data_IF_221911476787
#
_entry.id   IF_221911476787
#
_cell.length_a   1.000
_cell.length_b   1.000
_cell.length_c   1.000
_cell.angle_alpha   90.00
_cell.angle_beta   90.00
_cell.angle_gamma   90.00
#
_symmetry.space_group_name_H-M   'P 1'
#
loop_
_entity.id
_entity.type
_entity.pdbx_description
1 polymer ?
#
# COMPACT_ATOMS: atom_id res chain seq x y z
N UNK A 1 -9.10 -5.83 -13.83
CA UNK A 1 -8.54 -6.02 -12.72
C UNK A 1 -8.85 -7.58 -12.01
N UNK A 2 -9.92 -7.73 -11.26
CA UNK A 2 -10.43 -8.28 -10.99
C UNK A 2 -10.10 -10.11 -11.06
N UNK A 3 -10.72 -10.25 -12.78
CA UNK A 3 -10.53 -11.32 -13.09
C UNK A 3 -9.23 -12.21 -13.31
N UNK A 4 -8.40 -11.27 -13.87
CA UNK A 4 -7.27 -11.35 -14.02
C UNK A 4 -6.60 -11.92 -12.31
N UNK A 5 -6.77 -10.94 -11.60
CA UNK A 5 -6.45 -11.68 -9.78
C UNK A 5 -7.11 -12.62 -9.80
N UNK A 6 -8.24 -13.18 -10.20
CA UNK A 6 -8.40 -14.98 -10.28
C UNK A 6 -7.71 -15.56 -10.86
N UNK A 7 -7.12 -15.28 -12.08
CA UNK A 7 -6.38 -16.16 -13.47
C UNK A 7 -5.38 -16.47 -12.60
N UNK A 8 -4.39 -15.14 -12.00
CA UNK A 8 -3.20 -15.17 -11.12
C UNK A 8 -2.98 -15.88 -9.89
N UNK A 9 -4.59 -16.27 -9.04
CA UNK A 9 -4.09 -16.79 -7.79
C UNK A 9 -3.90 -15.73 -6.64
N UNK A 10 -4.26 -14.63 -7.43
CA UNK A 10 -3.95 -13.20 -6.46
C UNK A 10 -5.53 -12.70 -6.11
N UNK A 11 -6.29 -13.32 -6.51
CA UNK A 11 -8.21 -12.56 -5.99
C UNK A 11 -8.30 -12.17 -4.99
N UNK A 12 -8.44 -12.79 -3.74
CA UNK A 12 -8.19 -12.06 -2.55
C UNK A 12 -7.66 -10.23 -2.19
N UNK A 13 -6.56 -10.53 -2.59
CA UNK A 13 -5.32 -9.49 -2.37
C UNK A 13 -6.23 -7.65 -3.44
N UNK A 14 -6.73 -8.58 -4.21
CA UNK A 14 -7.03 -7.65 -5.84
C UNK A 14 -8.97 -7.06 -5.07
N UNK A 15 -9.55 -8.36 -4.27
CA UNK A 15 -11.12 -7.67 -3.84
C UNK A 15 -10.19 -6.69 -2.50
N UNK A 16 -9.73 -7.40 -1.97
CA UNK A 16 -9.36 -6.39 -0.58
C UNK A 16 -8.89 -5.09 -0.97
N UNK A 17 -7.68 -4.78 -1.83
CA UNK A 17 -7.54 -3.16 -2.45
C UNK A 17 -8.83 -1.94 -2.83
N UNK A 18 -9.55 -3.36 -4.06
CA UNK A 18 -10.14 -2.91 -4.61
C UNK A 18 -11.75 -2.18 -3.64
N UNK A 19 -12.04 -3.06 -2.70
CA UNK A 19 -12.68 -2.64 -1.47
C UNK A 19 -12.27 -1.94 -0.89
N UNK A 20 -11.02 -1.65 -0.68
CA UNK A 20 -10.13 -0.75 0.38
C UNK A 20 -10.60 0.71 -0.29
N UNK A 21 -10.39 0.92 -1.47
CA UNK A 21 -10.50 2.07 -2.64
C UNK A 21 -11.89 2.65 -2.46
N UNK A 22 -13.04 1.77 -2.32
CA UNK A 22 -14.36 2.76 -2.03
C UNK A 22 -14.57 3.36 -1.03
N UNK A 23 -13.73 3.07 -0.30
CA UNK A 23 -13.80 3.99 1.23
C UNK A 23 -13.01 5.07 1.31
N UNK A 24 -13.60 5.71 2.47
CA UNK A 24 -11.64 6.82 3.08
C UNK A 24 -11.14 5.88 3.78
N UNK A 25 -9.34 6.26 3.57
CA UNK A 25 -8.19 5.70 3.82
C UNK A 25 -8.95 5.38 5.30
N UNK A 26 -8.09 4.53 5.91
CA UNK A 26 -8.44 3.91 7.38
C UNK A 26 -7.55 5.12 8.31
N UNK A 27 -6.82 5.41 7.90
CA UNK A 27 -5.73 6.21 8.65
C UNK A 27 -5.99 7.76 9.31
N UNK A 28 -6.00 7.35 10.51
CA UNK A 28 -6.25 8.85 11.05
C UNK A 28 -5.14 9.43 11.63
N UNK A 29 -4.96 10.68 10.64
CA UNK A 29 -4.13 11.99 10.54
C UNK A 29 -4.67 13.06 10.74
N UNK A 30 -3.48 13.58 12.06
CA UNK A 30 -4.34 14.76 12.83
C UNK A 30 -3.25 15.71 12.19
N UNK A 31 -1.74 15.30 11.55
CA UNK A 31 -1.65 16.14 10.36
C UNK A 31 -1.38 16.16 9.01
N UNK A 32 -0.62 17.56 8.38
CA UNK A 32 -0.61 17.86 7.22
C UNK A 32 -0.43 16.68 5.83
N UNK A 33 0.55 15.56 6.72
CA UNK A 33 0.77 14.71 5.71
C UNK A 33 0.58 13.30 6.61
N UNK A 34 0.92 12.02 5.98
CA UNK A 34 0.52 11.09 6.36
C UNK A 34 1.62 10.44 7.30
N UNK A 35 1.77 10.63 9.26
CA UNK A 35 2.57 9.66 9.72
C UNK A 35 3.07 8.56 9.65
N UNK A 36 4.48 8.44 10.48
CA UNK A 36 5.32 7.32 9.64
C UNK A 36 4.74 5.82 10.62
N UNK A 37 4.07 5.83 11.36
CA UNK A 37 3.05 4.69 11.88
C UNK A 37 2.83 4.03 10.67
N UNK A 38 1.98 4.74 9.67
CA UNK A 38 0.95 4.62 8.36
C UNK A 38 2.01 4.07 7.22
N UNK A 39 3.10 4.98 7.40
CA UNK A 39 3.73 5.01 6.25
C UNK A 39 4.45 3.85 6.11
N UNK A 40 5.04 2.80 7.45
CA UNK A 40 5.77 1.70 7.84
C UNK A 40 5.14 0.50 7.05
N UNK A 41 3.48 0.90 6.64
CA UNK A 41 2.81 -0.41 6.28
C UNK A 41 2.70 -0.67 4.86
N UNK A 42 3.66 0.70 4.34
CA UNK A 42 4.03 0.19 2.54
C UNK A 42 5.50 -0.51 2.43
N UNK A 43 6.05 -0.69 3.45
CA UNK A 43 7.07 -1.32 3.21
C UNK A 43 8.31 -0.89 2.32
N UNK A 44 9.27 -1.47 1.47
CA UNK A 44 9.83 -1.25 0.78
C UNK A 44 9.57 -0.72 -0.61
N UNK A 45 7.67 -1.15 -0.84
CA UNK A 45 6.97 -0.87 -2.38
C UNK A 45 6.47 0.44 -2.59
N UNK A 46 6.95 1.24 -1.62
CA UNK A 46 6.31 3.01 -2.51
C UNK A 46 4.98 2.96 -2.71
N UNK A 47 4.25 2.23 -2.61
CA UNK A 47 2.80 1.94 -2.74
C UNK A 47 1.68 2.26 -1.52
N UNK A 48 0.62 3.14 -1.84
CA UNK A 48 -0.19 3.42 -0.95
C UNK A 48 -1.44 2.11 -1.32
N UNK A 49 -1.46 1.49 -2.57
CA UNK A 49 -2.50 0.87 -2.05
C UNK A 49 -1.71 -1.04 -1.62
N UNK A 50 -0.19 -1.27 -1.23
CA UNK A 50 0.35 -1.89 -0.36
C UNK A 50 0.01 -1.98 0.65
N UNK A 51 0.01 0.05 1.44
CA UNK A 51 -0.06 0.05 2.26
C UNK A 51 -1.41 -0.28 3.16
N UNK A 52 -2.36 0.34 2.44
CA UNK A 52 -3.98 -0.61 2.66
C UNK A 52 -4.30 -1.88 2.76
N UNK A 53 -3.53 -2.37 1.76
CA UNK A 53 -3.63 -3.92 2.02
C UNK A 53 -2.44 -4.40 3.24
N UNK A 54 -1.48 -4.05 3.57
CA UNK A 54 -0.92 -4.02 4.77
C UNK A 54 -1.69 -4.31 6.38
N UNK A 55 -2.14 -2.78 6.15
CA UNK A 55 -3.11 -2.69 7.20
C UNK A 55 -3.99 -3.45 7.28
N UNK A 56 -4.94 -3.17 6.47
CA UNK A 56 -6.00 -4.80 6.23
C UNK A 56 -5.49 -5.93 6.89
N UNK A 57 -4.56 -6.36 6.38
CA UNK A 57 -4.04 -7.94 7.28
C UNK A 57 -3.67 -7.64 8.47
N UNK A 58 -2.89 -6.94 8.96
CA UNK A 58 -2.22 -6.82 10.05
C UNK A 58 -3.86 -6.46 11.25
N UNK A 59 -4.36 -5.59 10.93
CA UNK A 59 -5.66 -5.65 11.41
C UNK A 59 -6.62 -6.94 11.38
N UNK A 60 -6.85 -7.83 10.29
CA UNK A 60 -7.94 -8.84 10.05
C UNK A 60 -7.11 -9.65 11.18
N UNK A 61 -5.81 -9.68 11.09
CA UNK A 61 -4.96 -11.11 12.17
C UNK A 61 -5.38 -10.61 13.24
N UNK A 62 -5.21 -9.37 13.66
CA UNK A 62 -5.24 -8.48 15.10
C UNK A 62 -7.03 -9.11 15.61
N UNK A 63 -8.24 -8.81 14.92
CA UNK A 63 -9.10 -8.95 14.96
C UNK A 63 -10.10 -10.22 15.24
N UNK A 64 -8.62 -11.58 14.94
CA UNK A 64 -9.33 -13.14 15.27
C UNK A 64 -8.83 -12.87 17.00
N UNK A 65 -8.06 -12.08 17.49
CA UNK A 65 -7.87 -12.13 18.76
C UNK A 65 -9.36 -12.04 19.58
N UNK A 66 -10.20 -11.35 18.96
CA UNK A 66 -11.59 -10.56 19.65
C UNK A 66 -11.52 -9.21 20.04
N UNK A 67 -13.10 -8.91 20.20
CA UNK A 67 -13.21 -7.37 20.03
C UNK A 67 -11.96 -6.85 20.51
N UNK A 68 -11.51 -6.71 21.73
CA UNK A 68 -10.39 -5.86 22.54
C UNK A 68 -9.19 -6.16 21.56
N UNK A 69 -8.77 -7.20 21.15
CA UNK A 69 -7.60 -7.12 20.33
C UNK A 69 -7.37 -5.86 19.25
N UNK A 70 -8.53 -6.19 18.54
CA UNK A 70 -9.20 -5.44 17.66
C UNK A 70 -9.09 -3.59 17.81
N UNK A 71 -9.85 -2.73 19.10
CA UNK A 71 -9.69 -1.93 19.54
C UNK A 71 -8.18 -1.56 19.94
N UNK A 72 -7.23 -2.47 20.96
CA UNK A 72 -6.11 -1.90 21.00
C UNK A 72 -5.04 -1.79 19.72
N UNK A 73 -5.48 -2.49 18.82
CA UNK A 73 -4.80 -2.37 17.24
C UNK A 73 -5.60 -1.31 16.61
N UNK A 74 -6.18 -0.89 16.21
CA UNK A 74 -6.69 0.57 15.85
C UNK A 74 -6.37 1.55 16.81
N UNK A 75 -6.57 1.40 18.03
CA UNK A 75 -6.03 2.56 18.86
C UNK A 75 -4.18 3.06 18.54
N UNK A 76 -3.18 1.87 19.03
CA UNK A 76 -2.04 2.07 19.00
C UNK A 76 -1.90 2.36 17.32
N UNK A 77 -2.22 1.57 16.37
CA UNK A 77 -2.02 2.41 14.73
C UNK A 77 -2.54 3.75 14.75
N UNK A 78 -3.49 4.08 14.93
CA UNK A 78 -4.39 5.39 14.78
C UNK A 78 -5.07 5.06 13.71
N UNK A 79 -6.10 4.32 13.13
CA UNK A 79 -7.10 3.37 12.27
C UNK A 79 -8.02 3.73 12.62
N UNK A 80 -9.42 3.90 11.87
CA UNK A 80 -10.34 3.75 11.59
C UNK A 80 -10.84 2.15 11.44
N UNK A 81 -11.46 1.72 12.62
CA UNK A 81 -12.22 0.14 12.84
C UNK A 81 -13.49 0.30 11.91
N UNK A 82 -14.26 1.66 11.76
CA UNK A 82 -15.71 1.27 11.48
C UNK A 82 -15.39 1.06 9.57
N UNK A 83 -14.09 1.94 9.22
CA UNK A 83 -13.63 2.08 7.62
C UNK A 83 -12.97 0.36 7.48
N UNK A 84 -12.48 0.18 8.38
CA UNK A 84 -11.61 -1.44 8.11
C UNK A 84 -13.10 -2.89 8.28
N UNK A 85 -14.01 -2.22 9.27
CA UNK A 85 -14.96 -3.35 8.71
C UNK A 85 -16.07 -3.45 7.66
N UNK A 86 -16.17 -2.04 7.41
CA UNK A 86 -16.85 -2.02 6.04
C UNK A 86 -16.36 -2.47 4.77
N UNK A 87 -14.76 -2.42 4.84
CA UNK A 87 -13.27 -2.97 4.08
C UNK A 87 -14.00 -4.45 4.15
N UNK A 88 -14.03 -4.88 4.78
CA UNK A 88 -14.01 -6.56 5.01
C UNK A 88 -15.47 -6.82 4.86
N UNK A 89 -16.49 -6.04 4.71
CA UNK A 89 -17.94 -6.61 4.21
C UNK A 89 -17.71 -6.58 2.84
N UNK A 90 -17.39 -5.41 2.61
CA UNK A 90 -17.25 -5.05 0.76
C UNK A 90 -16.38 -6.43 0.28
N UNK A 91 -15.17 -6.47 0.52
CA UNK A 91 -14.33 -7.47 0.54
C UNK A 91 -15.14 -9.09 -0.03
N UNK A 92 -15.67 -9.21 1.16
CA UNK A 92 -16.53 -10.47 1.04
C UNK A 92 -17.27 -10.75 0.11
N UNK A 93 -18.30 -9.67 -0.13
CA UNK A 93 -19.96 -9.72 -0.69
C UNK A 93 -18.27 -9.51 -2.77
N UNK A 94 -17.45 -8.60 -2.81
CA UNK A 94 -16.81 -9.08 -3.90
C UNK A 94 -16.42 -10.47 -4.14
N UNK A 95 -15.77 -11.33 -3.28
CA UNK A 95 -15.45 -12.58 -3.06
C UNK A 95 -16.71 -13.45 -4.13
N UNK A 96 -18.14 -13.52 -2.70
CA UNK A 96 -19.08 -14.31 -3.04
C UNK A 96 -19.84 -13.86 -4.67
N UNK A 97 -19.70 -12.79 -5.35
CA UNK A 97 -19.59 -12.49 -6.65
C UNK A 97 -18.92 -13.20 -7.56
N UNK A 98 -17.71 -13.33 -7.20
CA UNK A 98 -16.83 -14.30 -8.20
C UNK A 98 -17.11 -15.41 -7.88
N UNK A 99 -17.72 -15.97 -6.85
CA UNK A 99 -17.68 -17.87 -6.59
C UNK A 99 -18.89 -17.88 -7.59
N UNK A 100 -20.00 -16.80 -6.68
CA UNK A 100 -21.99 -17.37 -7.73
C UNK A 100 -21.39 -17.30 -9.27
N UNK A 101 -20.39 -16.36 -9.75
CA UNK A 101 -19.86 -15.69 -11.40
C UNK A 101 -19.24 -17.47 -11.75
N UNK A 102 -18.77 -18.37 -10.87
CA UNK A 102 -18.56 -19.98 -11.40
C UNK A 102 -16.73 -19.99 -10.91
N UNK A 103 -16.23 -18.63 -10.67
CA UNK A 103 -14.90 -18.96 -10.10
C UNK A 103 -14.99 -19.83 -9.31
N UNK A 104 -13.27 -20.48 -9.32
CA UNK A 104 -13.09 -21.64 -8.15
C UNK A 104 -12.23 -20.89 -6.76
N UNK A 105 -12.76 -21.25 -5.65
CA UNK A 105 -12.24 -20.43 -4.53
C UNK A 105 -11.20 -20.30 -3.77
N UNK A 106 -9.77 -21.39 -4.17
CA UNK A 106 -8.80 -22.07 -4.72
C UNK A 106 -8.07 -20.09 -4.71
N UNK A 107 -8.52 -19.86 -6.13
CA UNK A 107 -8.20 -18.34 -6.72
C UNK A 107 -8.59 -16.86 -5.46
N UNK A 108 -9.05 -17.05 -4.65
CA UNK A 108 -9.77 -15.89 -3.61
C UNK A 108 -9.46 -16.13 -2.25
N UNK A 109 -8.68 -17.48 -2.19
CA UNK A 109 -7.71 -17.85 -0.67
C UNK A 109 -6.72 -16.58 -0.17
N UNK A 110 -7.08 -16.36 1.19
CA UNK A 110 -6.48 -15.55 1.63
C UNK A 110 -4.54 -15.81 1.76
N UNK A 111 -3.78 -14.82 1.27
CA UNK A 111 -2.67 -14.95 1.46
C UNK A 111 -1.91 -13.90 2.03
N UNK A 112 -0.64 -14.24 3.07
CA UNK A 112 0.04 -13.36 3.35
C UNK A 112 1.09 -12.78 2.41
N UNK A 113 1.49 -11.52 2.46
CA UNK A 113 2.39 -10.76 1.53
C UNK A 113 3.58 -9.89 2.34
N UNK A 114 4.23 -10.38 1.96
CA UNK A 114 5.79 -9.47 2.36
C UNK A 114 6.07 -8.12 1.67
N UNK A 115 5.95 -6.92 2.00
CA UNK A 115 6.16 -5.88 1.95
C UNK A 115 7.61 -5.33 2.16
N UNK A 116 8.11 -6.43 2.86
CA UNK A 116 9.63 -5.74 3.25
C UNK A 116 10.67 -6.69 2.50
N UNK A 117 11.03 -6.59 1.33
CA UNK A 117 11.92 -7.53 0.52
C UNK A 117 11.14 -7.95 -1.17
N UNK A 118 11.64 -9.31 -1.61
CA UNK A 118 11.03 -9.79 -2.79
C UNK A 118 9.86 -10.75 -2.33
N UNK A 119 8.45 -10.70 -3.30
CA UNK A 119 7.60 -11.01 -2.80
C UNK A 119 7.10 -10.98 -4.82
N UNK A 120 7.19 -12.08 -5.14
CA UNK A 120 6.74 -12.38 -6.64
C UNK A 120 5.09 -12.13 -6.88
N UNK A 121 3.95 -12.49 -5.84
CA UNK A 121 2.59 -12.29 -5.86
C UNK A 121 2.20 -10.81 -5.59
N UNK A 122 2.75 -10.55 -4.65
CA UNK A 122 2.55 -9.19 -4.40
C UNK A 122 2.97 -8.13 -5.45
N UNK A 123 4.19 -8.77 -6.33
CA UNK A 123 4.44 -7.98 -7.29
C UNK A 123 3.87 -7.82 -8.76
N UNK A 124 2.80 -9.17 -9.04
CA UNK A 124 1.51 -9.35 -9.87
C UNK A 124 0.44 -8.52 -9.43
N UNK A 125 0.09 -8.11 -7.98
CA UNK A 125 -0.78 -7.38 -7.69
C UNK A 125 -0.84 -5.86 -7.47
N UNK A 126 0.53 -5.56 -7.87
CA UNK A 126 1.43 -4.22 -8.48
C UNK A 126 1.27 -4.12 -10.06
N UNK A 127 1.41 -5.38 -10.52
CA UNK A 127 0.95 -5.19 -11.95
C UNK A 127 -0.71 -4.84 -12.59
N UNK A 128 -1.19 -5.79 -11.59
CA UNK A 128 -2.77 -5.65 -11.95
C UNK A 128 -3.02 -4.29 -11.82
N UNK A 129 -2.75 -3.30 -10.22
CA UNK A 129 -3.45 -2.40 -10.11
C UNK A 129 -2.55 -1.33 -11.18
N UNK A 130 -1.80 -1.53 -11.53
CA UNK A 130 -1.17 -1.08 -12.66
C UNK A 130 -2.20 -0.84 -14.03
N UNK A 131 -2.70 -1.78 -14.45
CA UNK A 131 -3.77 -2.23 -15.34
C UNK A 131 -5.08 -1.63 -14.83
N UNK A 132 -5.50 -1.95 -13.39
CA UNK A 132 -6.46 -1.36 -13.54
C UNK A 132 -7.11 0.14 -12.91
N UNK A 133 -6.06 0.86 -12.97
CA UNK A 133 -5.98 2.24 -12.73
C UNK A 133 -5.07 3.37 -14.22
N UNK A 134 -4.64 1.82 -15.23
CA UNK A 134 -4.51 2.58 -16.44
C UNK A 134 -5.77 3.46 -16.81
N UNK A 135 -5.50 5.08 -17.62
CA UNK A 135 -4.53 5.40 -17.75
C UNK A 135 -3.74 6.32 -17.08
N UNK A 136 -3.89 6.28 -15.52
CA UNK A 136 -3.62 7.22 -14.68
C UNK A 136 -1.99 7.03 -13.74
N UNK A 137 -1.07 6.87 -14.93
CA UNK A 137 -0.10 7.03 -14.61
C UNK A 137 0.62 8.31 -15.07
N UNK A 138 2.03 8.72 -14.08
CA UNK A 138 2.71 9.36 -13.67
C UNK A 138 4.34 9.20 -13.70
N UNK A 139 5.14 10.57 -14.30
CA UNK A 139 6.19 10.53 -14.14
C UNK A 139 7.04 11.61 -13.09
N UNK A 140 7.56 11.11 -11.71
CA UNK A 140 8.25 11.93 -11.00
C UNK A 140 9.18 12.85 -11.60
N UNK A 141 9.38 13.84 -11.04
CA UNK A 141 10.59 14.95 -11.41
C UNK A 141 11.29 15.33 -10.26
N UNK A 142 10.48 16.09 -9.46
CA UNK A 142 11.19 16.50 -8.08
C UNK A 142 10.12 16.85 -7.24
N UNK A 143 10.65 16.62 -5.60
CA UNK A 143 9.88 17.10 -4.70
C UNK A 143 8.87 16.16 -4.89
N UNK A 144 7.85 16.98 -4.77
CA UNK A 144 6.20 16.86 -5.13
C UNK A 144 5.96 16.48 -6.19
N UNK A 145 6.79 16.92 -7.49
CA UNK A 145 6.11 17.39 -8.97
C UNK A 145 6.18 16.48 -9.52
N UNK A 146 4.30 15.93 -10.23
CA UNK A 146 4.60 14.65 -11.11
C UNK A 146 4.30 15.30 -12.47
N UNK A 147 4.57 14.66 -13.51
CA UNK A 147 3.90 15.07 -14.68
C UNK A 147 3.02 13.51 -15.58
N UNK A 148 1.46 14.00 -15.26
CA UNK A 148 0.43 12.98 -15.71
C UNK A 148 0.48 12.56 -17.19
N UNK A 149 0.29 11.61 -17.40
CA UNK A 149 0.21 11.38 -19.07
C UNK A 149 -0.37 12.12 -20.05
N UNK A 150 -1.37 12.92 -19.97
CA UNK A 150 -1.74 14.47 -20.02
C UNK A 150 -0.96 15.14 -20.64
N UNK A 151 0.46 15.28 -19.69
CA UNK A 151 1.38 16.17 -20.18
C UNK A 151 1.35 17.22 -19.03
N UNK A 152 0.07 17.49 -18.32
CA UNK A 152 -0.05 18.03 -17.30
C UNK A 152 1.05 18.29 -15.98
N UNK A 153 1.34 18.92 -15.08
CA UNK A 153 2.32 19.21 -14.27
C UNK A 153 0.97 19.10 -12.43
N UNK A 154 1.35 17.88 -11.89
CA UNK A 154 0.80 18.11 -10.61
C UNK A 154 1.35 17.49 -9.34
N UNK A 155 0.67 17.26 -8.45
CA UNK A 155 1.48 17.09 -7.12
C UNK A 155 0.97 15.44 -6.31
N UNK A 156 2.15 14.84 -5.81
CA UNK A 156 1.70 13.82 -5.17
C UNK A 156 0.77 14.63 -3.87
N UNK A 157 -0.01 13.98 -3.79
CA UNK A 157 -1.10 14.02 -2.25
C UNK A 157 -0.81 13.70 -1.35
N UNK A 158 -0.91 14.87 0.08
CA UNK A 158 -0.28 14.63 1.42
C UNK A 158 -0.64 13.36 1.84
N UNK A 159 -1.23 12.71 1.49
CA UNK A 159 -1.85 11.21 2.69
C UNK A 159 -1.14 10.28 1.79
N UNK A 160 -0.57 10.41 0.60
CA UNK A 160 0.28 9.64 -0.15
C UNK A 160 1.54 8.98 1.04
N UNK A 161 1.67 7.67 1.14
CA UNK A 161 3.10 7.33 1.54
C UNK A 161 4.09 7.74 0.81
N UNK A 162 4.25 7.98 -0.73
CA UNK A 162 5.06 8.91 -1.05
C UNK A 162 5.29 10.24 -1.33
N UNK A 163 4.43 10.93 -0.41
CA UNK A 163 4.64 12.20 0.13
C UNK A 163 5.92 12.72 0.82
N UNK A 164 6.99 13.28 0.47
CA UNK A 164 8.30 13.52 1.32
C UNK A 164 7.81 14.23 1.84
N UNK A 165 8.41 14.38 3.60
CA UNK A 165 8.04 15.04 4.45
C UNK A 165 8.91 16.29 4.62
N UNK A 166 9.96 16.48 3.98
CA UNK A 166 10.77 17.29 3.83
C UNK A 166 11.06 18.05 2.18
N UNK A 167 11.67 18.95 1.95
CA UNK A 167 12.16 19.93 0.79
C UNK A 167 12.78 19.07 -0.17
N UNK A 168 13.61 18.01 0.73
CA UNK A 168 14.33 16.82 0.24
C UNK A 168 14.09 16.10 -0.64
N UNK A 169 15.01 16.12 -1.81
CA UNK A 169 14.48 15.30 -2.55
C UNK A 169 14.56 13.61 -2.59
N UNK A 170 13.31 13.26 -2.45
CA UNK A 170 13.24 11.87 -2.24
C UNK A 170 13.64 10.83 -3.53
N UNK A 171 14.65 10.16 -3.40
CA UNK A 171 15.12 9.46 -4.93
C UNK A 171 14.26 8.10 -4.89
N UNK A 172 13.31 7.76 -5.97
CA UNK A 172 12.63 6.49 -5.88
C UNK A 172 13.49 5.85 -6.90
N UNK A 173 13.53 4.42 -6.47
CA UNK A 173 14.23 3.10 -7.38
C UNK A 173 13.75 3.41 -8.66
N UNK A 174 12.18 3.98 -9.23
CA UNK A 174 11.71 4.15 -10.36
C UNK A 174 11.00 5.49 -10.32
N UNK A 175 11.17 6.20 -12.07
CA UNK A 175 10.39 7.50 -11.51
C UNK A 175 9.05 7.30 -11.97
N UNK A 176 8.37 5.99 -12.21
CA UNK A 176 6.96 5.84 -12.69
C UNK A 176 6.44 5.58 -11.27
N UNK A 177 5.39 5.86 -11.65
CA UNK A 177 4.13 5.85 -10.58
C UNK A 177 2.91 5.51 -11.53
N UNK A 178 1.70 4.64 -10.62
CA UNK A 178 0.63 4.45 -11.03
C UNK A 178 -0.80 5.37 -10.20
N UNK A 179 -1.95 5.86 -10.34
CA UNK A 179 -2.48 6.39 -8.99
C UNK A 179 -4.15 6.53 -9.37
N UNK A 180 -4.92 6.35 -8.38
CA UNK A 180 -6.16 5.71 -8.38
C UNK A 180 -7.05 6.89 -8.74
N UNK A 181 -6.35 7.94 -7.97
CA UNK A 181 -7.67 9.28 -8.53
C UNK A 181 -6.75 10.35 -8.41
N UNK A 182 -7.34 11.64 -9.30
CA UNK A 182 -7.42 12.91 -9.00
C UNK A 182 -7.61 13.60 -8.92
N UNK A 183 -7.54 14.47 -7.71
CA UNK A 183 -7.74 15.46 -6.95
C UNK A 183 -7.72 16.78 -7.37
N UNK A 184 -8.60 17.90 -7.61
CA UNK A 184 -8.35 18.98 -7.85
C UNK A 184 -8.93 20.01 -6.69
N UNK A 185 -7.98 20.61 -5.77
CA UNK A 185 -8.11 21.66 -5.10
C UNK A 185 -7.62 23.01 -5.01
N UNK A 186 -6.79 23.50 -4.56
CA UNK A 186 -5.98 24.86 -5.23
C UNK A 186 -4.51 24.16 -6.02
N UNK A 187 -4.20 23.04 -6.15
CA UNK A 187 -3.50 22.43 -7.24
C UNK A 187 -3.95 21.03 -7.17
N UNK A 188 -3.32 20.51 -8.33
CA UNK A 188 -3.97 19.05 -9.28
C UNK A 188 -2.87 18.19 -8.18
N UNK A 189 -3.36 17.00 -7.87
CA UNK A 189 -3.18 16.19 -6.71
C UNK A 189 -2.86 14.70 -6.90
N UNK A 190 -2.39 13.82 -7.04
CA UNK A 190 -2.66 12.68 -7.48
C UNK A 190 -2.53 11.97 -6.00
N UNK A 191 -3.53 11.08 -5.84
CA UNK A 191 -4.01 10.22 -4.57
C UNK A 191 -3.78 8.49 -4.79
N UNK A 192 -3.19 7.82 -4.27
CA UNK A 192 -3.34 6.31 -4.15
C UNK A 192 -2.33 5.67 -4.97
N UNK A 193 -0.84 6.32 -4.97
CA UNK A 193 -0.36 6.27 -5.69
C UNK A 193 0.71 5.08 -5.66
N UNK A 194 1.16 3.96 -6.83
CA UNK A 194 1.79 3.06 -6.38
C UNK A 194 3.22 2.93 -7.29
N UNK A 195 4.36 2.69 -7.23
CA UNK A 195 5.82 3.02 -8.02
C UNK A 195 5.58 1.51 -8.73
N UNK A 196 5.48 1.43 -10.05
CA UNK A 196 5.94 0.57 -10.92
C UNK A 196 7.12 0.85 -11.51
N UNK A 197 7.57 -0.75 -12.39
CA UNK A 197 8.68 -0.54 -12.88
C UNK A 197 8.15 -0.20 -14.55
N UNK A 198 9.59 0.36 -15.35
CA UNK A 198 8.82 0.15 -17.10
C UNK A 198 8.21 -1.08 -17.73
N UNK A 199 8.75 -2.19 -16.95
CA UNK A 199 8.54 -3.24 -17.65
C UNK A 199 6.65 -3.87 -17.33
N UNK A 200 6.07 -3.17 -16.24
CA UNK A 200 5.18 -3.60 -15.47
C UNK A 200 4.49 -2.32 -16.75
N UNK A 201 5.06 -0.91 -17.07
CA UNK A 201 3.87 0.06 -17.55
C UNK A 201 3.69 -0.82 -19.08
N UNK A 202 5.23 -1.66 -19.55
CA UNK A 202 5.16 -2.00 -21.00
C UNK A 202 4.33 -3.12 -20.92
N UNK A 203 4.10 -3.92 -20.16
CA UNK A 203 3.47 -5.16 -20.07
C UNK A 203 1.44 -4.85 -19.89
N UNK A 204 1.19 -3.94 -19.07
CA UNK A 204 -0.07 -3.51 -18.36
C UNK A 204 -0.71 -2.41 -18.55
N UNK A 205 0.08 -0.90 -18.93
CA UNK A 205 -0.32 0.20 -18.87
C UNK A 205 0.45 1.10 -19.80
N UNK A 206 0.03 0.50 -20.59
CA UNK A 206 -0.04 1.26 -22.27
C UNK A 206 -1.00 0.96 -23.44
N UNK A 207 -1.35 1.62 -24.40
CA UNK A 207 -2.26 1.56 -25.22
C UNK A 207 -1.65 1.64 -26.46
N UNK A 208 -0.47 2.11 -27.14
CA UNK A 208 0.46 2.55 -28.32
C UNK A 208 1.86 2.37 -28.09
N UNK A 209 2.65 1.28 -28.22
CA UNK A 209 4.25 1.01 -28.73
C UNK A 209 4.89 1.32 -29.72
N UNK A 210 5.78 2.35 -30.31
CA UNK A 210 6.41 2.65 -31.16
C UNK A 210 7.92 2.68 -31.00
N UNK A 211 8.68 1.85 -32.52
CA UNK A 211 10.07 1.53 -31.80
C UNK A 211 10.43 2.13 -32.94
N UNK A 212 11.81 2.93 -32.56
CA UNK A 212 13.02 3.16 -34.04
C UNK A 212 14.09 1.98 -33.49
N UNK A 213 13.94 1.38 -32.68
CA UNK A 213 14.92 0.15 -33.01
C UNK A 213 16.12 0.04 -31.92
N UNK A 214 16.10 1.82 -31.22
CA UNK A 214 17.08 1.91 -30.19
C UNK A 214 16.21 2.08 -28.88
N UNK A 215 14.84 2.97 -29.00
CA UNK A 215 13.78 3.18 -27.81
C UNK A 215 12.65 2.86 -28.27
N UNK A 216 12.12 2.58 -27.02
CA UNK A 216 11.15 2.30 -27.66
C UNK A 216 9.89 3.56 -26.86
N UNK A 217 9.04 4.08 -27.80
CA UNK A 217 8.14 5.52 -27.60
C UNK A 217 7.33 4.89 -26.73
N UNK A 218 6.43 4.67 -25.67
CA UNK A 218 5.01 4.35 -24.96
C UNK A 218 4.06 5.62 -24.68
N UNK A 219 2.73 5.14 -25.39
CA UNK A 219 1.78 6.18 -25.29
C UNK A 219 2.27 7.94 -25.55
N UNK A 220 3.17 7.68 -26.62
CA UNK A 220 3.47 8.96 -26.97
C UNK A 220 4.69 9.99 -26.64
N UNK A 221 4.93 9.86 -25.26
CA UNK A 221 5.44 10.21 -23.56
C UNK A 221 7.08 9.41 -23.15
N UNK A 222 6.19 8.12 -23.05
CA UNK A 222 7.26 7.21 -22.28
C UNK A 222 8.52 7.01 -22.81
N UNK A 223 10.12 7.39 -23.01
CA UNK A 223 10.76 6.77 -24.02
C UNK A 223 11.72 5.69 -23.07
N UNK A 224 11.69 4.73 -23.42
CA UNK A 224 12.67 3.46 -22.60
C UNK A 224 13.08 2.84 -23.75
N UNK A 225 14.73 2.86 -22.93
CA UNK A 225 15.80 1.93 -23.82
C UNK A 225 16.03 0.88 -23.90
N UNK A 226 15.41 -0.39 -24.66
CA UNK A 226 14.82 -1.37 -24.41
C UNK A 226 15.12 -2.12 -25.35
N UNK A 227 15.83 -3.17 -25.81
CA UNK A 227 15.73 -3.90 -27.26
C UNK A 227 14.56 -3.58 -27.99
N UNK A 228 13.86 -3.79 -29.00
CA UNK A 228 13.29 -3.84 -29.57
C UNK A 228 12.65 -5.29 -29.33
N UNK A 229 13.36 -6.46 -29.77
CA UNK A 229 12.85 -7.69 -29.50
C UNK A 229 12.32 -8.28 -28.25
N UNK A 230 12.96 -7.81 -27.46
CA UNK A 230 12.58 -7.79 -26.00
C UNK A 230 10.71 -7.09 -25.72
N UNK A 231 10.95 -6.17 -26.17
CA UNK A 231 10.21 -5.33 -25.84
C UNK A 231 8.56 -5.54 -26.54
N UNK A 232 8.85 -6.56 -27.97
CA UNK A 232 7.70 -6.78 -28.71
C UNK A 232 7.86 -8.46 -27.93
N UNK A 233 8.38 -9.18 -27.52
CA UNK A 233 8.05 -10.53 -26.92
C UNK A 233 7.22 -9.85 -25.61
N UNK A 234 7.53 -8.54 -24.75
CA UNK A 234 7.17 -8.49 -23.78
C UNK A 234 5.43 -8.40 -23.94
N UNK A 235 5.34 -7.38 -25.26
CA UNK A 235 4.14 -6.87 -25.68
C UNK A 235 3.52 -7.77 -26.04
N UNK A 236 3.70 -9.16 -27.14
CA UNK A 236 3.24 -10.02 -27.63
C UNK A 236 2.43 -10.94 -26.22
N UNK A 237 2.92 -11.19 -24.98
CA UNK A 237 2.30 -11.69 -23.90
C UNK A 237 0.51 -11.11 -23.67
N UNK A 238 0.62 -9.86 -24.25
CA UNK A 238 -0.86 -9.05 -23.99
C UNK A 238 -1.68 -9.84 -24.51
N UNK A 239 -1.37 -9.94 -26.02
CA UNK A 239 -2.53 -10.38 -26.35
C UNK A 239 -2.73 -11.82 -26.38
N UNK A 240 -2.01 -12.69 -25.67
CA UNK A 240 -1.79 -14.12 -25.25
C UNK A 240 -2.42 -14.21 -23.83
N UNK A 241 -2.63 -13.19 -22.97
CA UNK A 241 -3.47 -12.70 -21.33
C UNK A 241 -4.81 -12.37 -22.21
N UNK A 242 -5.21 -11.38 -23.14
CA UNK A 242 -6.33 -11.31 -23.71
C UNK A 242 -7.26 -12.36 -23.39
N UNK A 243 -6.78 -13.28 -24.92
CA UNK A 243 -6.97 -14.26 -25.16
C UNK A 243 -7.89 -15.02 -24.04
N UNK A 244 -6.41 -15.75 -22.70
CA UNK A 244 -6.93 -16.32 -21.69
C UNK A 244 -8.02 -15.56 -21.07
N UNK A 245 -8.30 -14.69 -21.04
CA UNK A 245 -9.54 -13.60 -20.35
C UNK A 245 -10.44 -14.02 -21.20
N UNK A 246 -10.69 -14.03 -22.34
CA UNK A 246 -11.82 -13.95 -22.51
C UNK A 246 -12.00 -15.89 -22.63
N UNK A 247 -11.29 -16.77 -22.38
CA UNK A 247 -11.59 -18.19 -22.37
C UNK A 247 -12.28 -18.48 -20.76
N UNK A 248 -11.38 -17.65 -19.35
CA UNK A 248 -11.81 -17.66 -18.82
C UNK A 248 -13.09 -17.04 -18.37
N UNK A 249 -13.55 -15.81 -18.79
CA UNK A 249 -15.38 -15.41 -19.08
C UNK A 249 -15.62 -16.39 -18.93
N UNK A 250 -15.75 -17.36 -20.66
CA UNK A 250 -16.99 -17.93 -20.87
C UNK A 250 -17.18 -19.52 -19.93
N UNK A 251 -15.63 -20.06 -19.32
CA UNK A 251 -15.73 -20.96 -18.34
C UNK A 251 -14.59 -20.66 -16.92
N UNK A 252 -15.38 -19.90 -16.39
CA UNK A 252 -14.49 -19.80 -15.01
C UNK A 252 -13.47 -20.89 -14.19
N UNK A 253 -14.07 -21.56 -14.24
CA UNK A 253 -13.54 -23.14 -13.73
C UNK A 253 -12.30 -23.44 -14.51
N UNK A 254 -11.98 -23.42 -15.67
CA UNK A 254 -10.61 -23.42 -16.37
C UNK A 254 -9.40 -23.08 -15.53
N UNK A 255 -9.53 -21.83 -14.74
CA UNK A 255 -8.32 -21.73 -14.13
C UNK A 255 -8.01 -22.74 -13.04
N UNK A 256 -8.24 -23.95 -12.72
CA UNK A 256 -8.10 -24.57 -11.59
C UNK A 256 -7.49 -26.02 -12.53
N UNK A 257 -7.32 -25.72 -13.86
CA UNK A 257 -6.43 -26.83 -15.12
C UNK A 257 -6.24 -26.05 -16.19
N UNK A 258 -5.27 -24.97 -16.21
CA UNK A 258 -4.70 -24.51 -17.43
C UNK A 258 -4.38 -25.48 -17.90
N UNK A 259 -4.16 -24.98 -19.48
CA UNK A 259 -3.06 -25.90 -20.49
C UNK A 259 -1.53 -26.03 -20.13
N UNK A 260 -0.54 -26.58 -20.54
CA UNK A 260 0.73 -25.78 -20.23
C UNK A 260 1.25 -24.89 -21.14
N UNK A 261 0.81 -24.39 -22.04
CA UNK A 261 1.27 -23.14 -22.55
C UNK A 261 0.61 -21.97 -21.87
N UNK A 262 -0.45 -21.84 -21.49
CA UNK A 262 -1.22 -20.77 -20.42
C UNK A 262 -0.52 -21.06 -19.26
N UNK A 263 -0.16 -21.71 -18.02
CA UNK A 263 0.88 -21.84 -17.14
C UNK A 263 1.88 -21.00 -17.69
N UNK A 264 2.67 -21.03 -18.34
CA UNK A 264 3.86 -20.66 -18.71
C UNK A 264 4.27 -19.19 -19.16
N UNK A 265 2.83 -19.11 -20.05
CA UNK A 265 2.43 -17.57 -20.47
C UNK A 265 2.79 -16.55 -18.96
N UNK A 266 1.81 -17.31 -17.78
CA UNK A 266 1.61 -16.53 -16.42
C UNK A 266 2.91 -16.66 -15.71
N UNK A 267 3.51 -17.69 -15.69
CA UNK A 267 4.79 -17.84 -15.08
C UNK A 267 6.01 -16.64 -15.59
N UNK A 268 5.88 -16.34 -16.99
CA UNK A 268 6.56 -15.50 -17.77
C UNK A 268 6.29 -14.39 -17.07
N UNK A 269 5.00 -14.07 -16.91
CA UNK A 269 4.48 -12.76 -16.51
C UNK A 269 4.99 -12.03 -15.02
N UNK A 270 4.67 -13.26 -14.44
CA UNK A 270 5.27 -13.39 -13.18
C UNK A 270 6.60 -13.07 -13.08
N UNK A 271 7.61 -13.25 -13.54
CA UNK A 271 8.89 -13.22 -13.88
C UNK A 271 9.38 -11.87 -14.28
N UNK A 272 8.55 -11.30 -15.07
CA UNK A 272 8.22 -9.62 -15.23
C UNK A 272 8.01 -8.80 -14.80
N UNK A 273 6.81 -9.36 -13.73
CA UNK A 273 6.37 -8.26 -12.92
C UNK A 273 7.70 -8.06 -11.91
N UNK A 274 8.41 -8.99 -11.75
CA UNK A 274 9.87 -8.46 -10.43
C UNK A 274 10.48 -7.00 -11.24
N UNK A 275 10.63 -6.29 -10.11
CA UNK A 275 11.42 -5.11 -9.69
C UNK A 275 12.56 -5.70 -10.34
N UNK A 276 13.53 -6.70 -9.99
CA UNK A 276 14.30 -7.05 -10.83
C UNK A 276 14.84 -6.84 -11.62
N UNK A 277 13.60 -7.55 -12.45
CA UNK A 277 13.51 -7.60 -13.71
C UNK A 277 13.83 -6.53 -14.76
N UNK A 278 13.22 -5.45 -14.48
CA UNK A 278 14.23 -4.49 -14.52
C UNK A 278 14.90 -3.68 -14.15
N UNK A 279 16.49 -4.47 -13.38
CA UNK A 279 17.29 -4.26 -12.39
C UNK A 279 16.74 -3.01 -11.52
N UNK A 280 15.79 -2.93 -10.86
CA UNK A 280 15.44 -2.07 -10.32
C UNK A 280 15.58 -2.74 -8.36
N UNK A 281 16.38 -2.12 -7.63
CA UNK A 281 16.17 -3.19 -6.28
C UNK A 281 15.58 -1.88 -5.31
N UNK A 282 14.52 -2.06 -5.00
CA UNK A 282 13.58 -1.67 -4.32
C UNK A 282 14.09 -1.52 -2.93
N UNK A 283 14.85 -2.27 -2.10
CA UNK A 283 15.81 -1.96 -1.05
C UNK A 283 16.84 -0.67 -0.68
N UNK A 284 17.29 -0.44 -1.84
CA UNK A 284 17.96 0.51 -1.55
C UNK A 284 17.42 2.34 -1.96
N UNK A 285 16.46 2.24 -2.13
CA UNK A 285 15.54 3.77 -2.30
C UNK A 285 14.92 3.06 -0.86
N UNK A 286 14.48 2.25 0.03
CA UNK A 286 13.88 2.37 1.19
C UNK A 286 15.03 2.76 2.24
N UNK A 287 15.08 4.26 2.65
CA UNK A 287 15.89 5.16 3.74
C UNK A 287 14.68 4.51 4.44
N UNK A 288 15.27 3.21 5.40
CA UNK A 288 14.73 3.56 6.81
C UNK A 288 14.70 4.97 6.92
N UNK A 289 13.30 5.01 7.59
CA UNK A 289 13.21 6.24 8.67
C UNK A 289 13.46 5.93 10.25
N UNK A 290 15.10 5.97 9.91
CA UNK A 290 15.79 5.40 11.03
C UNK A 290 15.09 5.92 12.31
N UNK A 291 14.45 5.06 13.35
CA UNK A 291 14.01 5.41 14.59
C UNK A 291 13.17 6.05 15.20
N UNK A 292 12.65 7.00 14.46
CA UNK A 292 12.32 8.19 14.60
C UNK A 292 13.09 9.37 15.36
N UNK A 293 12.76 10.53 15.57
CA UNK A 293 13.69 11.73 15.99
C UNK A 293 13.94 10.86 17.54
N UNK A 294 15.23 11.02 17.92
CA UNK A 294 15.77 10.38 19.28
C UNK A 294 15.08 10.58 20.35
N UNK A 295 14.77 9.69 21.42
CA UNK A 295 13.46 9.85 22.40
C UNK A 295 13.93 11.32 23.18
N UNK A 296 13.57 11.87 23.39
CA UNK A 296 13.71 13.31 24.63
C UNK A 296 14.59 12.57 25.67
N UNK A 297 16.07 13.29 26.33
CA UNK A 297 16.67 12.66 27.28
C UNK A 297 16.11 12.75 28.51
N UNK A 298 16.10 11.84 28.71
CA UNK A 298 15.72 12.07 30.37
C UNK A 298 16.41 12.86 31.51
N UNK A 299 15.38 13.78 31.58
CA UNK A 299 16.00 14.75 32.91
C UNK A 299 16.51 14.17 34.11
N UNK A 300 17.87 14.64 34.17
CA UNK A 300 18.54 13.98 35.20
C UNK A 300 17.44 14.64 36.17
N UNK A 301 17.12 13.72 37.11
CA UNK A 301 16.78 13.68 38.53
C UNK A 301 17.67 14.34 39.21
N UNK A 302 17.65 15.44 39.61
CA UNK A 302 18.66 16.17 40.59
C UNK A 302 18.04 15.33 41.51
N UNK A 303 18.13 14.78 42.54
CA UNK A 303 18.05 14.23 43.62
C UNK A 303 18.58 14.74 45.11
N UNK A 304 18.21 16.06 45.07
CA UNK A 304 18.42 16.84 46.04
C UNK A 304 18.52 15.94 48.01
N UNK A 305 19.08 15.37 48.28
CA UNK A 305 19.55 14.67 49.12
C UNK A 305 20.66 15.66 49.76
N UNK A 306 21.05 16.38 50.50
CA UNK A 306 22.10 16.95 50.88
C UNK A 306 22.97 16.25 51.89
N UNK A 307 24.29 16.65 52.14
CA UNK A 307 25.14 17.35 53.29
C UNK A 307 25.56 18.44 53.26
N UNK A 308 26.19 19.11 54.46
CA UNK A 308 26.34 20.35 54.53
C UNK A 308 27.95 19.90 54.99
N UNK A 309 28.86 20.07 54.60
CA UNK A 309 29.85 20.81 55.45
C UNK A 309 30.45 22.46 54.54
N UNK A 310 30.40 23.64 54.43
CA UNK A 310 30.80 24.54 55.91
C UNK A 310 32.01 24.98 55.03
N UNK A 311 31.98 26.15 55.05
CA UNK A 311 32.69 27.40 54.08
C UNK A 311 32.66 28.70 53.76
N UNK A 312 32.19 29.04 54.66
CA UNK A 312 32.36 30.87 54.32
C UNK A 312 33.37 31.61 53.81
N UNK A 313 32.19 32.57 52.59
CA UNK A 313 32.54 34.07 52.96
C UNK A 313 31.93 35.13 51.60
N UNK A 314 30.97 35.62 51.97
CA UNK A 314 30.73 36.72 51.07
C UNK A 314 31.22 37.78 50.78
N UNK A 315 31.71 38.17 49.46
CA UNK A 315 31.75 39.54 50.07
C UNK A 315 32.66 40.44 48.85
N UNK A 316 31.99 40.76 48.03
CA UNK A 316 32.42 41.74 46.66
C UNK A 316 31.69 42.01 45.56
N UNK A 317 30.44 42.97 46.13
CA UNK A 317 30.31 44.00 44.73
C UNK A 317 31.05 44.50 43.95
N UNK A 318 31.03 44.95 42.77
CA UNK A 318 29.78 45.11 41.88
C UNK A 318 30.22 46.02 40.59
N UNK A 319 29.32 46.71 39.68
CA UNK A 319 29.30 47.50 38.52
C UNK A 319 30.75 46.93 37.91
N UNK A 320 30.48 46.76 36.35
CA UNK A 320 29.19 47.84 35.48
C UNK A 320 30.71 47.64 34.30
N UNK A 321 29.77 48.18 33.45
CA UNK A 321 30.21 48.96 32.00
C UNK A 321 31.04 47.95 31.14
N UNK A 322 30.68 47.52 29.93
CA UNK A 322 31.10 48.55 29.06
C UNK A 322 32.48 47.65 27.87
N UNK A 323 31.67 47.18 26.71
CA UNK A 323 32.94 47.40 25.64
C UNK A 323 33.32 46.36 24.47
N UNK A 324 32.92 46.36 23.39
CA UNK A 324 33.77 46.38 22.09
C UNK A 324 34.74 45.19 22.28
N UNK A 325 34.85 44.97 21.17
CA UNK A 325 35.88 44.38 20.19
C UNK A 325 36.08 42.59 19.85
N UNK A 326 35.60 41.99 18.78
CA UNK A 326 36.39 42.08 17.58
C UNK A 326 37.20 41.09 17.64
N UNK A 327 37.02 40.03 16.87
CA UNK A 327 37.91 39.35 16.11
C UNK A 327 39.10 38.60 16.48
N UNK A 328 39.04 37.53 15.52
CA UNK A 328 40.24 36.69 15.62
C UNK A 328 40.14 35.09 15.25
N UNK A 329 40.14 35.29 13.71
CA UNK A 329 40.44 34.13 12.92
C UNK A 329 41.54 33.51 13.16
N UNK A 330 41.68 32.03 13.04
CA UNK A 330 43.21 31.40 12.87
C UNK A 330 42.72 29.71 13.00
N UNK A 331 42.72 29.23 12.27
CA UNK A 331 44.18 28.81 11.06
C UNK A 331 44.63 27.80 11.61
N UNK A 332 44.27 26.67 10.60
CA UNK A 332 45.22 25.37 10.70
C UNK A 332 45.42 24.30 11.42
N UNK A 333 45.12 22.73 11.23
CA UNK A 333 45.73 22.31 10.18
C UNK A 333 46.76 21.19 10.98
N UNK A 334 47.12 20.25 10.55
CA UNK A 334 47.71 19.29 10.92
C UNK A 334 47.15 17.61 11.33
N UNK A 335 47.71 17.31 10.19
CA UNK A 335 47.70 15.63 9.87
C UNK A 335 48.05 14.58 11.61
N UNK A 336 47.96 13.48 11.34
CA UNK A 336 48.35 12.21 12.11
C UNK A 336 47.63 10.87 12.06
N UNK A 337 47.80 10.35 11.08
CA UNK A 337 47.70 8.90 11.42
C UNK A 337 48.15 8.00 11.91
N UNK A 338 47.55 6.87 12.31
CA UNK A 338 48.26 5.10 13.02
C UNK A 338 46.95 4.69 13.47
N UNK A 339 46.64 3.73 14.03
CA UNK A 339 47.10 2.37 13.27
C UNK A 339 47.04 1.30 14.47
N UNK A 340 47.16 -0.11 14.16
CA UNK A 340 47.18 -1.12 15.37
C UNK A 340 45.78 -1.86 15.69
N UNK A 341 45.28 -2.82 15.58
CA UNK A 341 45.59 -4.17 15.88
C UNK A 341 44.79 -4.37 17.58
N UNK A 342 43.53 -5.39 17.69
CA UNK A 342 43.58 -6.56 17.22
C UNK A 342 43.85 -7.37 18.70
N UNK A 343 42.82 -8.31 19.06
CA UNK A 343 43.26 -8.75 20.62
C UNK A 343 41.34 -9.23 20.49
N UNK A 344 41.78 -10.89 20.61
CA UNK A 344 40.76 -11.30 19.94
C UNK A 344 40.40 -11.85 22.14
N UNK A 345 39.11 -12.54 22.75
CA UNK A 345 38.69 -13.06 23.63
C UNK A 345 37.63 -13.86 24.12
N UNK A 346 37.92 -15.15 23.78
CA UNK A 346 36.57 -16.22 24.45
C UNK A 346 36.79 -16.83 25.69
N UNK A 347 35.46 -16.71 26.24
CA UNK A 347 36.10 -17.48 27.75
C UNK A 347 33.93 -17.22 27.39
N UNK A 348 33.12 -18.66 28.06
CA UNK A 348 33.59 -19.78 28.72
C UNK A 348 32.76 -19.89 29.98
N UNK A 349 32.26 -20.37 30.29
CA UNK A 349 31.39 -20.55 31.43
C UNK A 349 30.10 -21.19 31.54
N UNK A 350 30.16 -22.47 31.31
CA UNK A 350 28.36 -23.04 31.80
C UNK A 350 28.72 -23.95 33.17
N UNK A 351 27.06 -23.93 33.56
CA UNK A 351 26.72 -24.44 34.56
C UNK A 351 24.96 -24.71 34.77
N UNK A 352 24.78 -25.94 34.50
CA UNK A 352 24.59 -26.90 35.58
C UNK A 352 23.36 -26.61 36.49
N UNK A 353 22.15 -26.90 36.44
CA UNK A 353 21.33 -27.71 36.66
C UNK A 353 20.89 -28.16 37.53
N UNK A 354 19.52 -28.41 37.62
CA UNK A 354 18.37 -29.47 38.61
C UNK A 354 17.31 -29.26 38.18
N UNK A 355 16.88 -30.87 37.77
CA UNK A 355 15.24 -30.70 37.80
C UNK A 355 15.23 -31.34 39.54
N UNK A 356 13.79 -30.72 39.56
CA UNK A 356 12.73 -32.14 40.59
C UNK A 356 11.10 -32.28 40.46
N UNK A 357 10.73 -33.40 40.07
CA UNK A 357 9.56 -34.09 39.58
C UNK A 357 8.86 -34.04 41.04
N UNK A 358 7.32 -34.13 40.78
CA UNK A 358 6.47 -34.42 41.70
C UNK A 358 5.33 -33.88 41.66
N UNK A 359 3.72 -33.98 41.33
CA UNK A 359 3.58 -35.53 41.05
C UNK A 359 2.33 -34.92 42.32
N UNK A 360 1.15 -35.59 42.16
CA UNK A 360 0.03 -35.76 42.72
C UNK A 360 -1.56 -34.98 42.64
N UNK A 361 -2.49 -34.92 41.50
CA UNK A 361 -4.14 -35.54 42.14
C UNK A 361 -4.37 -34.52 43.19
N UNK A 362 -5.66 -34.06 42.59
CA UNK A 362 -6.85 -33.97 42.83
C UNK A 362 -8.10 -34.14 42.04
N UNK A 363 -9.12 -35.03 42.47
CA UNK A 363 -10.44 -35.52 41.96
C UNK A 363 -11.44 -34.17 42.04
N UNK A 364 -12.37 -34.38 40.99
CA UNK A 364 -13.92 -34.33 41.67
C UNK A 364 -14.65 -33.38 40.31
N UNK A 365 -15.75 -33.95 39.60
CA UNK A 365 -16.47 -35.01 39.52
C UNK A 365 -18.13 -34.01 40.74
N UNK A 366 -18.68 -33.54 39.71
CA UNK A 366 -20.23 -33.35 39.86
C UNK A 366 -21.11 -33.32 38.58
N UNK A 367 -22.11 -34.01 39.02
CA UNK A 367 -23.19 -34.61 37.45
C UNK A 367 -24.33 -34.10 38.30
N UNK A 368 -25.22 -33.61 36.95
CA UNK A 368 -26.49 -32.81 37.59
C UNK A 368 -26.74 -31.98 36.67
N UNK A 369 -27.87 -31.68 35.85
CA UNK A 369 -29.30 -32.96 35.18
C UNK A 369 -31.03 -32.72 36.00
N UNK A 370 -30.83 -31.51 35.02
CA UNK A 370 -32.29 -30.97 34.99
C UNK A 370 -33.05 -29.99 34.34
N UNK A 371 -33.57 -29.98 32.88
CA UNK A 371 -34.89 -29.71 32.90
C UNK A 371 -36.09 -28.31 33.21
N UNK A 372 -36.61 -28.53 31.86
CA UNK A 372 -37.64 -27.09 31.41
C UNK A 372 -37.25 -26.26 30.72
N UNK A 373 -37.84 -26.27 29.31
CA UNK A 373 -39.19 -26.94 28.99
C UNK A 373 -40.17 -25.90 28.79
N UNK A 374 -40.27 -25.17 28.52
CA UNK A 374 -41.84 -24.40 27.66
C UNK A 374 -41.83 -24.11 26.22
N UNK A 375 -42.62 -25.02 25.99
CA UNK A 375 -43.70 -24.84 24.23
C UNK A 375 -44.48 -22.75 24.82
N UNK A 376 -44.85 -22.24 23.72
CA UNK A 376 -45.20 -22.08 22.04
C UNK A 376 -45.69 -21.46 22.07
N UNK A 377 -46.56 -21.35 20.68
CA UNK A 377 -47.59 -20.53 20.52
C UNK A 377 -47.52 -19.27 19.32
N UNK A 378 -47.45 -19.74 17.75
CA UNK A 378 -48.92 -19.62 17.31
C UNK A 378 -48.69 -18.31 17.17
N UNK A 379 -48.71 -17.46 15.80
CA UNK A 379 -49.42 -18.19 14.30
C UNK A 379 -49.72 -16.36 13.79
N UNK A 380 -49.53 -16.27 12.56
CA UNK A 380 -50.16 -15.31 12.08
C UNK A 380 -50.12 -15.25 10.24
N UNK A 381 -50.81 -15.98 9.73
CA UNK A 381 -51.40 -16.18 8.11
C UNK A 381 -51.39 -14.36 7.72
N UNK A 382 -50.85 -14.04 6.86
CA UNK A 382 -51.53 -12.78 6.12
C UNK A 382 -51.15 -13.04 4.31
N UNK A 383 -52.22 -13.69 4.09
CA UNK A 383 -52.72 -13.88 2.43
C UNK A 383 -54.22 -12.75 2.41
N UNK A 384 -53.78 -12.31 1.28
CA UNK A 384 -54.78 -11.40 0.19
C UNK A 384 -53.98 -9.74 0.12
N UNK A 385 -54.94 -9.29 -1.15
CA UNK A 385 -55.10 -9.56 -2.13
C UNK A 385 -55.60 -8.39 -2.84
N UNK A 386 -55.76 -7.90 -4.41
CA UNK A 386 -55.61 -6.91 -5.24
C UNK A 386 -55.17 -5.96 -5.50
N UNK A 387 -54.81 -5.44 -6.56
CA UNK A 387 -54.87 -5.54 -8.07
C UNK A 387 -56.18 -4.07 -7.88
N UNK A 388 -55.76 -3.14 -8.96
CA UNK A 388 -56.09 -2.44 -9.98
C UNK A 388 -54.97 -1.93 -11.27
N UNK A 389 -54.95 -2.04 -12.31
CA UNK A 389 -55.64 -1.55 -13.33
C UNK A 389 -54.73 0.28 -13.56
N UNK A 390 -54.35 -0.22 -14.67
CA UNK A 390 -54.23 -0.01 -16.31
C UNK A 390 -54.80 1.62 -16.60
N UNK A 391 -53.87 2.31 -17.56
CA UNK A 391 -53.68 3.69 -18.09
C UNK A 391 -52.85 4.29 -18.77
N UNK A 392 -52.13 4.28 -19.46
CA UNK A 392 -53.38 4.17 -20.96
C UNK A 392 -52.72 5.87 -21.99
N UNK A 393 -52.14 6.39 -22.55
CA UNK A 393 -51.65 7.50 -23.01
C UNK A 393 -50.76 7.76 -23.31
N UNK A 394 -49.71 7.59 -24.99
CA UNK A 394 -50.41 7.97 -26.15
C UNK A 394 -50.11 9.79 -25.82
N UNK A 395 -49.36 10.25 -27.67
CA UNK A 395 -49.39 11.31 -27.99
C UNK A 395 -47.96 12.11 -27.73
N UNK A 396 -47.03 12.14 -28.85
CA UNK A 396 -46.59 12.59 -30.13
C UNK A 396 -46.47 13.97 -29.64
N UNK A 397 -45.74 14.72 -30.12
CA UNK A 397 -45.39 15.29 -31.61
C UNK A 397 -43.89 15.96 -32.07
N UNK A 398 -43.40 16.02 -33.05
CA UNK A 398 -42.35 17.12 -33.74
C UNK A 398 -41.03 16.97 -33.65
N UNK A 399 -40.62 16.17 -34.50
CA UNK A 399 -39.71 16.60 -36.11
C UNK A 399 -39.62 17.88 -36.27
N UNK A 400 -37.92 18.42 -36.12
CA UNK A 400 -37.52 18.70 -37.44
C UNK A 400 -36.79 20.12 -37.09
N UNK A 401 -35.62 20.68 -38.12
CA UNK A 401 -34.94 20.07 -39.06
C UNK A 401 -33.77 21.00 -39.26
N UNK A 402 -32.72 21.08 -39.55
CA UNK A 402 -31.76 21.97 -40.27
C UNK A 402 -31.22 23.14 -39.26
N UNK A 403 -29.94 23.89 -39.31
CA UNK A 403 -28.67 23.04 -41.17
C UNK A 403 -27.13 23.84 -40.70
N UNK A 404 -26.78 23.05 -41.36
CA UNK A 404 -24.96 23.58 -41.56
C UNK A 404 -24.71 25.35 -41.48
N UNK A 405 -23.43 25.57 -41.25
CA UNK A 405 -23.25 26.83 -41.75
C UNK A 405 -21.40 26.88 -41.21
N UNK A 406 -20.75 27.05 -42.58
CA UNK A 406 -19.32 26.92 -42.13
C UNK A 406 -18.58 28.34 -42.50
N UNK A 407 -17.38 28.55 -41.55
CA UNK A 407 -16.38 29.66 -42.27
C UNK A 407 -17.10 30.94 -41.37
N UNK A 408 -15.90 31.91 -40.73
CA UNK A 408 -14.76 32.47 -41.87
C UNK A 408 -14.03 33.73 -41.23
N UNK A 409 -12.66 34.15 -41.02
CA UNK A 409 -12.50 35.64 -40.84
C UNK A 409 -13.09 35.96 -39.73
N UNK A 410 -12.07 36.53 -38.43
CA UNK A 410 -10.90 37.26 -39.00
C UNK A 410 -11.21 38.83 -38.11
N UNK A 411 -10.18 39.17 -37.39
CA UNK A 411 -9.77 40.30 -36.46
C UNK A 411 -9.21 39.91 -35.37
#
# INVERSE_FOLDING_TARGET
>A
MMIMGCIFYVGDAVCTISAATCFPEPFINEGKRLGYIHRNFAGSRFSDHVALLSVFQAWDDARMGGEEAEIRFCEHKRLNMATLRMTWEAKVQLKEILINSGFPEECLLTQVFNNTGPDNNLDVVISLLAFGVYPNVCYHKEKRKILTTEGRNALIHKSSVNCPFSSQDMKYPSPFFVFGEKIRTRAISAKGMTLVTPLQLLLFASKKIQSDGQIMLVDDWIRLQISHEVAACITALRSAMEALVVEVTKEPSIISQLDPVNERMLNMIRQISRPSAAGINLMIGSTRYGDGPRPPKMARYDNGGGYRRGGSSYGGGGYGTGGYGSGGYGGGGGYGGGGYRGGGGYGGGGYGGSGYGGGSNFRGGYRGGSRGGYRGGAGGDYRGSGGFQQGGGRGGYGSGYFGQGRGGGGY
#
